data_IF_764952484668
#
_entry.id   IF_764952484668
#
_cell.length_a   1.000
_cell.length_b   1.000
_cell.length_c   1.000
_cell.angle_alpha   90.00
_cell.angle_beta   90.00
_cell.angle_gamma   90.00
#
_symmetry.space_group_name_H-M   'P 1'
#
loop_
_entity.id
_entity.type
_entity.pdbx_description
1 polymer ?
#
# COMPACT_ATOMS: atom_id res chain seq x y z
N UNK A 1 67.21 19.84 -9.87
CA UNK A 1 65.69 19.94 -10.39
C UNK A 1 65.82 19.44 -12.14
N UNK A 2 65.49 18.14 -12.43
CA UNK A 2 65.03 18.47 -13.45
C UNK A 2 63.48 18.32 -13.31
N UNK A 3 63.28 19.20 -14.31
CA UNK A 3 61.68 19.51 -14.95
C UNK A 3 61.06 18.26 -15.11
N UNK A 4 59.95 18.20 -14.66
CA UNK A 4 59.02 16.90 -15.06
C UNK A 4 58.98 17.09 -17.10
N UNK A 5 59.49 16.13 -17.81
CA UNK A 5 59.24 16.13 -18.77
C UNK A 5 57.64 15.46 -18.94
N UNK A 6 56.77 16.96 -19.58
CA UNK A 6 55.36 17.67 -19.64
C UNK A 6 54.92 16.70 -21.41
N UNK A 7 54.04 16.22 -21.36
CA UNK A 7 53.72 15.20 -22.52
C UNK A 7 53.94 16.60 -24.01
N UNK A 8 54.55 16.62 -25.17
CA UNK A 8 54.30 17.68 -25.93
C UNK A 8 53.03 18.09 -26.38
N UNK A 9 51.57 17.59 -26.30
CA UNK A 9 50.32 17.41 -26.23
C UNK A 9 49.82 17.71 -25.46
N UNK A 10 50.37 17.97 -24.34
CA UNK A 10 49.40 18.50 -22.65
C UNK A 10 49.24 20.17 -22.72
N UNK A 11 49.80 20.66 -23.83
CA UNK A 11 49.90 21.95 -23.62
C UNK A 11 48.81 22.63 -25.03
N UNK A 12 48.36 21.78 -25.62
CA UNK A 12 47.43 21.82 -26.59
C UNK A 12 46.51 21.05 -25.63
N UNK A 13 45.93 19.87 -25.25
CA UNK A 13 44.54 19.68 -24.25
C UNK A 13 44.15 20.69 -23.68
N UNK A 14 45.28 21.23 -23.19
CA UNK A 14 44.58 22.25 -21.94
C UNK A 14 44.38 23.61 -22.58
N UNK A 15 44.97 23.91 -23.88
CA UNK A 15 44.39 25.17 -24.80
C UNK A 15 43.04 25.09 -24.91
N UNK A 16 42.80 23.52 -25.79
CA UNK A 16 41.61 23.14 -26.10
C UNK A 16 40.28 22.98 -25.07
N UNK A 17 41.10 22.27 -23.62
CA UNK A 17 39.78 22.87 -22.22
C UNK A 17 39.64 24.02 -22.20
N UNK A 18 40.34 25.23 -22.30
CA UNK A 18 40.15 26.44 -22.04
C UNK A 18 39.12 27.32 -22.75
N UNK A 19 38.66 26.29 -24.27
CA UNK A 19 37.69 26.70 -24.87
C UNK A 19 36.75 25.95 -24.80
N UNK A 20 36.33 25.10 -24.15
CA UNK A 20 34.96 24.65 -23.33
C UNK A 20 34.14 25.61 -22.99
N UNK A 21 34.13 26.18 -22.56
CA UNK A 21 33.17 27.21 -22.30
C UNK A 21 32.19 27.81 -23.66
N UNK A 22 32.70 27.01 -24.70
CA UNK A 22 32.39 27.65 -25.96
C UNK A 22 31.89 26.33 -26.95
N UNK A 23 32.32 25.68 -26.19
CA UNK A 23 31.72 24.61 -26.84
C UNK A 23 31.13 23.34 -26.62
N UNK A 24 30.65 23.29 -25.20
CA UNK A 24 29.63 22.49 -24.36
C UNK A 24 28.14 23.07 -24.10
N UNK A 25 27.98 24.31 -24.71
CA UNK A 25 26.56 24.53 -24.84
C UNK A 25 25.89 24.39 -25.98
N UNK A 26 27.07 24.27 -27.07
CA UNK A 26 26.69 23.92 -28.68
C UNK A 26 26.51 22.26 -29.18
N UNK A 27 27.79 21.42 -27.63
CA UNK A 27 27.47 19.70 -27.53
C UNK A 27 26.07 19.64 -27.19
N UNK A 28 25.90 20.89 -26.34
CA UNK A 28 24.61 20.27 -25.23
C UNK A 28 23.28 20.54 -25.87
N UNK A 29 23.43 21.34 -27.09
CA UNK A 29 22.54 21.61 -28.27
C UNK A 29 21.96 20.33 -28.91
N UNK A 30 23.46 19.93 -29.70
CA UNK A 30 23.22 18.63 -29.89
C UNK A 30 23.03 17.20 -29.44
N UNK A 31 22.93 17.28 -28.02
CA UNK A 31 22.45 16.17 -27.10
C UNK A 31 21.35 16.34 -26.85
N UNK A 32 20.21 17.59 -26.85
CA UNK A 32 19.11 18.03 -26.58
C UNK A 32 18.15 17.67 -27.89
N UNK A 33 18.59 17.98 -28.92
CA UNK A 33 18.50 17.40 -30.01
C UNK A 33 17.90 15.56 -30.40
N UNK A 34 18.99 14.88 -30.12
CA UNK A 34 18.82 13.90 -30.15
C UNK A 34 18.78 13.07 -29.39
N UNK A 35 18.53 13.47 -27.96
CA UNK A 35 18.27 13.02 -27.16
C UNK A 35 17.11 13.78 -26.51
N UNK A 36 15.81 14.04 -26.39
CA UNK A 36 14.99 14.96 -25.73
C UNK A 36 14.74 14.67 -24.13
N UNK A 37 14.65 13.58 -23.86
CA UNK A 37 14.55 13.30 -22.38
C UNK A 37 15.14 14.06 -21.31
N UNK A 38 16.65 14.10 -22.03
CA UNK A 38 17.58 14.48 -21.20
C UNK A 38 17.03 16.56 -20.97
N UNK A 39 15.88 16.93 -21.09
CA UNK A 39 15.54 17.99 -21.46
C UNK A 39 15.36 18.11 -19.74
N UNK A 40 14.86 16.89 -19.08
CA UNK A 40 14.69 16.95 -17.57
C UNK A 40 16.00 17.03 -16.48
N UNK A 41 17.07 16.57 -16.98
CA UNK A 41 18.34 17.17 -16.14
C UNK A 41 18.99 18.18 -15.95
N UNK A 42 19.38 18.62 -14.60
CA UNK A 42 19.92 19.82 -14.63
C UNK A 42 21.13 20.23 -15.56
N UNK A 43 21.10 21.25 -15.75
CA UNK A 43 22.07 21.64 -16.87
C UNK A 43 23.55 21.55 -16.59
N UNK A 44 23.70 22.55 -15.00
CA UNK A 44 25.04 21.92 -14.44
C UNK A 44 25.48 20.83 -14.58
N UNK A 45 24.54 19.71 -14.44
CA UNK A 45 25.01 18.64 -13.79
C UNK A 45 25.33 17.91 -15.95
N UNK A 46 24.23 18.12 -17.17
CA UNK A 46 24.74 17.92 -17.76
C UNK A 46 25.88 18.67 -18.57
N UNK A 47 26.32 20.05 -18.17
CA UNK A 47 27.54 20.49 -18.64
C UNK A 47 28.82 19.86 -17.90
N UNK A 48 28.23 19.05 -16.99
CA UNK A 48 29.94 18.54 -15.84
C UNK A 48 30.02 17.32 -16.80
N UNK A 49 29.11 16.30 -17.22
CA UNK A 49 29.16 15.29 -17.72
C UNK A 49 29.85 15.68 -19.18
N UNK A 50 29.30 16.11 -19.84
CA UNK A 50 29.83 16.14 -21.30
C UNK A 50 31.22 16.99 -21.10
N UNK A 51 31.67 17.90 -20.40
CA UNK A 51 33.17 18.65 -20.01
C UNK A 51 34.11 16.87 -19.39
N UNK A 52 33.54 16.17 -18.77
CA UNK A 52 34.24 14.66 -18.13
C UNK A 52 34.33 13.50 -20.05
N UNK A 53 33.64 13.82 -20.49
CA UNK A 53 33.12 13.42 -22.09
C UNK A 53 34.46 13.74 -22.76
N UNK A 54 34.52 14.75 -23.06
CA UNK A 54 35.49 15.62 -23.86
C UNK A 54 36.59 15.50 -23.23
N UNK A 55 36.90 15.50 -21.62
CA UNK A 55 38.53 15.57 -21.44
C UNK A 55 38.34 13.78 -21.77
N UNK A 56 38.12 12.72 -21.98
CA UNK A 56 38.25 11.39 -22.13
C UNK A 56 38.93 11.86 -23.52
N UNK A 57 38.67 12.29 -24.21
CA UNK A 57 38.99 12.42 -25.38
C UNK A 57 40.31 13.41 -25.60
N UNK A 58 40.41 14.33 -25.30
CA UNK A 58 41.89 15.11 -24.66
C UNK A 58 43.04 14.19 -24.37
N UNK A 59 42.45 13.30 -23.17
CA UNK A 59 43.72 12.64 -22.43
C UNK A 59 44.39 11.33 -23.48
N UNK A 60 43.23 11.07 -24.37
CA UNK A 60 43.45 9.30 -25.06
C UNK A 60 44.17 10.25 -26.49
N UNK A 61 44.68 11.16 -26.63
CA UNK A 61 45.24 11.95 -27.81
C UNK A 61 46.78 11.58 -27.09
N UNK A 62 47.26 11.56 -26.36
CA UNK A 62 48.65 11.39 -25.94
C UNK A 62 48.37 9.92 -25.27
N UNK A 63 47.83 8.77 -25.04
CA UNK A 63 47.76 7.55 -25.20
C UNK A 63 47.69 6.68 -26.29
N UNK A 64 48.98 5.60 -26.16
CA UNK A 64 49.14 5.01 -27.60
C UNK A 64 47.88 3.86 -27.69
N UNK A 65 47.03 3.57 -26.69
CA UNK A 65 45.88 2.79 -26.46
C UNK A 65 44.41 3.25 -26.17
N UNK A 66 43.79 3.58 -27.48
CA UNK A 66 42.36 3.72 -27.17
C UNK A 66 41.41 2.54 -26.84
N UNK A 67 42.00 1.48 -26.82
CA UNK A 67 40.91 0.54 -26.22
C UNK A 67 39.77 1.28 -24.90
N UNK A 68 40.19 1.80 -23.83
CA UNK A 68 39.60 2.61 -22.67
C UNK A 68 38.87 3.70 -23.39
N UNK A 69 39.02 4.45 -24.31
CA UNK A 69 38.67 5.17 -25.04
C UNK A 69 36.94 4.55 -25.25
N UNK A 70 37.30 3.51 -26.18
CA UNK A 70 36.38 2.87 -27.02
C UNK A 70 34.86 2.29 -25.93
N UNK A 71 35.78 1.54 -25.22
CA UNK A 71 34.75 1.06 -23.64
C UNK A 71 33.63 2.26 -23.01
N UNK A 72 34.13 3.22 -23.05
CA UNK A 72 33.79 4.35 -22.35
C UNK A 72 32.79 5.32 -23.89
N UNK A 73 33.10 5.12 -24.80
CA UNK A 73 31.84 5.65 -25.65
C UNK A 73 30.83 4.08 -25.79
N UNK A 74 31.28 3.40 -26.03
CA UNK A 74 30.17 2.51 -25.82
C UNK A 74 29.35 2.71 -24.63
N UNK A 75 29.84 2.39 -23.50
CA UNK A 75 29.33 2.50 -21.88
C UNK A 75 28.10 3.54 -22.34
N UNK A 76 28.52 4.65 -22.91
CA UNK A 76 27.85 6.30 -22.67
C UNK A 76 26.93 5.69 -23.75
N UNK A 77 27.13 5.48 -25.03
CA UNK A 77 26.41 5.71 -25.88
C UNK A 77 25.24 4.30 -25.63
N UNK A 78 25.31 3.32 -25.30
CA UNK A 78 24.56 2.50 -24.36
C UNK A 78 23.24 3.11 -24.05
N UNK A 79 23.99 3.98 -22.57
CA UNK A 79 23.51 4.81 -21.66
C UNK A 79 22.17 5.50 -22.41
N UNK A 80 22.45 6.81 -23.31
CA UNK A 80 21.62 7.12 -24.14
C UNK A 80 20.60 6.56 -25.01
N UNK A 81 21.02 4.75 -25.35
CA UNK A 81 19.69 4.05 -25.88
C UNK A 81 18.86 4.06 -24.78
N UNK A 82 19.29 3.56 -23.70
CA UNK A 82 18.33 3.08 -22.79
C UNK A 82 17.55 4.39 -22.19
N UNK A 83 17.76 5.53 -22.80
CA UNK A 83 16.82 6.65 -21.89
C UNK A 83 15.75 7.04 -23.21
N UNK A 84 15.73 6.32 -24.27
CA UNK A 84 14.72 5.92 -25.58
C UNK A 84 15.40 6.80 -26.98
N UNK A 85 17.28 6.93 -26.98
CA UNK A 85 17.76 7.17 -27.82
C UNK A 85 17.58 6.26 -29.06
N UNK A 86 17.98 6.16 -30.16
CA UNK A 86 17.82 4.92 -31.33
C UNK A 86 19.26 5.10 -31.37
N UNK A 87 19.84 3.95 -31.56
CA UNK A 87 20.86 3.44 -31.85
C UNK A 87 22.21 4.56 -32.57
N UNK A 88 21.96 4.60 -33.89
CA UNK A 88 21.95 5.75 -34.59
C UNK A 88 22.18 6.94 -33.84
N UNK A 89 21.41 7.49 -33.27
CA UNK A 89 21.46 8.48 -32.51
C UNK A 89 22.42 9.01 -31.75
N UNK A 90 23.53 8.01 -30.85
CA UNK A 90 24.69 8.18 -30.16
C UNK A 90 25.85 8.61 -31.29
N UNK A 91 25.44 7.92 -32.37
CA UNK A 91 26.80 8.12 -33.64
C UNK A 91 26.34 9.29 -34.12
N UNK A 92 25.53 9.86 -34.72
CA UNK A 92 25.06 11.55 -35.09
C UNK A 92 25.72 12.59 -33.94
N UNK A 93 24.97 12.02 -32.80
CA UNK A 93 25.73 13.15 -31.52
C UNK A 93 27.17 13.51 -31.51
N UNK A 94 27.74 12.19 -31.29
CA UNK A 94 29.19 11.97 -31.56
C UNK A 94 29.68 12.83 -33.02
N UNK A 95 29.20 12.57 -33.64
CA UNK A 95 29.55 13.14 -35.65
C UNK A 95 29.46 14.60 -35.05
N UNK A 96 28.66 14.84 -34.73
CA UNK A 96 28.34 16.31 -34.54
C UNK A 96 29.29 17.40 -33.23
N UNK A 97 29.27 16.40 -32.19
CA UNK A 97 30.52 16.88 -31.31
C UNK A 97 31.88 16.92 -31.90
N UNK A 98 32.18 16.00 -32.31
CA UNK A 98 33.69 15.81 -33.60
C UNK A 98 33.53 16.96 -34.26
N UNK A 99 32.93 17.38 -34.89
CA UNK A 99 32.75 18.60 -35.31
C UNK A 99 32.83 20.25 -34.77
N UNK A 100 32.28 20.12 -34.10
CA UNK A 100 32.23 21.49 -32.77
C UNK A 100 34.04 21.55 -32.30
N UNK A 101 34.40 20.24 -32.04
CA UNK A 101 35.69 19.99 -31.41
C UNK A 101 36.69 19.79 -32.53
N UNK A 102 37.02 19.96 -33.33
CA UNK A 102 38.27 19.72 -35.06
C UNK A 102 38.01 21.16 -35.29
N UNK A 103 36.79 21.92 -35.40
CA UNK A 103 36.91 23.10 -35.88
C UNK A 103 37.73 23.95 -34.67
N UNK A 104 37.62 23.90 -33.60
CA UNK A 104 38.21 24.51 -32.06
C UNK A 104 39.88 24.63 -32.52
N UNK A 105 39.39 23.05 -32.70
CA UNK A 105 41.36 22.49 -32.48
C UNK A 105 41.93 22.93 -33.98
N UNK A 106 41.00 23.31 -35.28
CA UNK A 106 41.76 23.79 -36.04
C UNK A 106 42.03 25.45 -36.33
N UNK A 107 41.32 25.87 -35.56
CA UNK A 107 41.39 27.45 -34.97
C UNK A 107 43.27 27.30 -34.46
N UNK A 108 43.67 26.69 -33.13
CA UNK A 108 44.66 26.51 -32.77
C UNK A 108 45.42 26.31 -33.71
N UNK A 109 45.53 25.31 -35.13
CA UNK A 109 46.33 25.34 -35.81
C UNK A 109 46.51 26.70 -36.72
N UNK A 110 45.42 27.04 -36.49
CA UNK A 110 45.60 28.46 -37.85
C UNK A 110 46.33 29.73 -36.88
N UNK A 111 46.37 29.42 -35.74
CA UNK A 111 47.22 30.48 -34.58
C UNK A 111 48.26 30.08 -34.93
N UNK A 112 49.38 28.75 -34.90
CA UNK A 112 50.09 28.57 -34.68
C UNK A 112 50.01 28.34 -33.58
N UNK A 113 49.84 27.41 -33.06
CA UNK A 113 49.69 26.84 -31.69
C UNK A 113 50.81 25.85 -31.38
N UNK A 114 51.91 25.61 -30.50
CA UNK A 114 52.03 24.38 -30.59
C UNK A 114 51.92 23.09 -30.99
N UNK A 115 52.18 21.96 -31.32
CA UNK A 115 51.90 20.75 -31.83
C UNK A 115 50.92 21.16 -31.90
N UNK A 116 49.61 21.75 -32.15
CA UNK A 116 48.10 21.59 -32.70
C UNK A 116 47.98 20.82 -33.76
N UNK A 117 48.83 20.64 -34.95
CA UNK A 117 48.39 20.08 -35.84
C UNK A 117 48.38 18.43 -35.18
N UNK A 118 49.50 18.11 -34.54
CA UNK A 118 49.69 16.76 -34.02
C UNK A 118 48.79 16.43 -33.27
N UNK A 119 48.31 17.31 -32.05
CA UNK A 119 47.48 16.90 -31.46
C UNK A 119 45.63 17.13 -32.30
N UNK A 120 45.51 17.77 -32.86
CA UNK A 120 44.21 17.89 -34.07
C UNK A 120 44.38 16.14 -34.89
N UNK A 121 45.61 15.81 -35.08
CA UNK A 121 45.25 14.36 -35.74
C UNK A 121 45.04 13.18 -34.99
N UNK A 122 45.96 13.27 -33.93
CA UNK A 122 45.45 12.38 -32.29
C UNK A 122 43.70 12.93 -32.07
N UNK A 123 43.39 13.78 -32.04
CA UNK A 123 42.28 13.95 -31.71
C UNK A 123 41.06 13.50 -32.80
N UNK A 124 41.06 13.54 -33.96
CA UNK A 124 40.55 12.74 -35.44
C UNK A 124 40.67 11.19 -34.88
N UNK A 125 42.02 10.38 -34.64
CA UNK A 125 42.22 9.27 -34.23
C UNK A 125 41.42 9.20 -33.32
N UNK A 126 41.52 9.51 -32.31
CA UNK A 126 40.67 9.40 -30.66
C UNK A 126 38.65 9.03 -31.04
N UNK A 127 38.57 10.38 -31.85
CA UNK A 127 37.34 10.37 -32.41
C UNK A 127 36.80 9.34 -33.45
N UNK A 128 37.48 9.12 -34.41
CA UNK A 128 36.91 7.49 -35.53
C UNK A 128 37.33 6.16 -34.89
N UNK A 129 37.80 5.98 -33.78
CA UNK A 129 37.84 4.95 -32.90
C UNK A 129 36.77 4.93 -31.86
N UNK A 130 36.13 6.45 -31.38
CA UNK A 130 34.86 6.21 -30.48
C UNK A 130 33.62 6.30 -31.89
N UNK A 131 33.66 6.79 -32.92
CA UNK A 131 32.70 6.67 -34.05
C UNK A 131 32.69 4.78 -34.10
N UNK A 132 33.42 4.05 -35.01
CA UNK A 132 33.76 2.69 -34.70
C UNK A 132 33.46 2.08 -33.79
N UNK A 133 33.43 2.15 -32.37
CA UNK A 133 32.54 1.75 -31.47
C UNK A 133 31.49 1.81 -31.03
N UNK A 134 30.71 2.55 -31.55
CA UNK A 134 29.70 3.02 -31.94
C UNK A 134 28.71 2.07 -32.83
N UNK A 135 29.37 2.96 -33.77
CA UNK A 135 28.67 1.66 -34.97
C UNK A 135 28.64 0.26 -34.57
N UNK A 136 29.90 -0.40 -34.30
CA UNK A 136 29.93 -1.87 -33.77
C UNK A 136 28.42 -2.12 -32.94
N UNK A 137 28.74 -1.08 -31.78
CA UNK A 137 27.60 -1.28 -30.49
C UNK A 137 25.95 -1.37 -31.23
N UNK A 138 26.03 0.14 -32.26
CA UNK A 138 24.27 -0.19 -32.99
C UNK A 138 23.74 -1.98 -33.66
N UNK A 139 25.07 -1.98 -34.37
CA UNK A 139 24.62 -3.50 -34.97
C UNK A 139 24.73 -4.69 -33.75
N UNK A 140 24.85 -4.51 -32.45
CA UNK A 140 24.91 -5.68 -31.97
C UNK A 140 23.84 -5.72 -30.79
N UNK A 141 23.02 -4.57 -30.62
CA UNK A 141 22.01 -3.88 -29.40
C UNK A 141 21.06 -5.02 -30.33
N UNK A 142 20.43 -4.72 -31.61
CA UNK A 142 19.22 -6.07 -31.99
C UNK A 142 19.38 -7.17 -31.46
N UNK A 143 20.23 -7.48 -31.45
CA UNK A 143 20.50 -9.21 -30.94
C UNK A 143 20.15 -9.79 -29.79
N UNK A 144 20.91 -8.59 -28.61
CA UNK A 144 20.73 -9.20 -27.24
C UNK A 144 19.75 -8.20 -26.78
N UNK A 145 19.36 -9.29 -25.89
CA UNK A 145 17.82 -9.05 -24.72
C UNK A 145 18.65 -7.45 -23.99
N UNK A 146 17.51 -6.91 -23.72
CA UNK A 146 18.33 -5.60 -22.93
C UNK A 146 18.82 -5.79 -21.34
N UNK A 147 19.98 -5.25 -21.77
CA UNK A 147 21.24 -5.42 -19.98
C UNK A 147 21.37 -3.88 -19.75
N UNK A 148 20.39 -4.37 -18.93
CA UNK A 148 20.09 -2.99 -18.04
C UNK A 148 21.68 -2.73 -17.21
N UNK A 149 22.56 -1.82 -17.59
CA UNK A 149 23.75 -1.23 -16.92
C UNK A 149 23.34 -1.31 -15.46
N UNK A 150 24.18 -1.40 -14.53
CA UNK A 150 24.20 -0.54 -13.72
C UNK A 150 23.79 0.64 -13.13
N UNK A 151 24.17 1.50 -14.11
CA UNK A 151 23.98 2.92 -13.93
C UNK A 151 22.46 3.22 -14.13
N UNK A 152 21.77 2.43 -15.23
CA UNK A 152 20.34 2.93 -15.55
C UNK A 152 19.46 2.02 -14.51
N UNK A 153 19.71 1.10 -14.19
CA UNK A 153 18.93 0.20 -12.84
C UNK A 153 19.57 1.31 -11.53
N UNK A 154 20.04 2.12 -11.25
CA UNK A 154 20.62 2.71 -10.07
C UNK A 154 19.39 4.06 -10.77
N UNK A 155 19.21 4.95 -11.81
CA UNK A 155 18.51 5.68 -12.27
C UNK A 155 16.70 5.09 -11.88
N UNK A 156 17.11 4.32 -12.69
CA UNK A 156 15.43 3.52 -12.54
C UNK A 156 14.78 3.19 -11.59
N UNK A 157 15.92 2.89 -10.27
CA UNK A 157 15.79 2.64 -8.36
C UNK A 157 15.05 4.10 -7.88
N UNK A 158 15.98 5.06 -8.65
CA UNK A 158 15.66 6.89 -7.77
C UNK A 158 14.87 7.41 -8.27
N UNK A 159 14.08 6.64 -9.39
CA UNK A 159 12.69 7.32 -9.79
C UNK A 159 11.27 6.88 -9.67
N UNK A 160 11.61 5.68 -9.04
CA UNK A 160 10.66 4.90 -8.91
C UNK A 160 10.04 5.28 -7.38
N UNK A 161 8.51 5.09 -7.86
CA UNK A 161 7.35 5.80 -7.04
C UNK A 161 7.68 4.61 -5.31
N UNK A 162 7.79 3.11 -5.96
CA UNK A 162 8.11 2.42 -4.88
C UNK A 162 9.29 2.49 -4.27
N UNK A 163 9.09 2.20 -2.66
CA UNK A 163 10.15 2.17 -2.12
C UNK A 163 11.06 0.79 -1.95
N UNK A 164 12.22 1.58 -2.50
CA UNK A 164 13.24 0.14 -2.79
C UNK A 164 14.92 0.28 -1.80
N UNK A 165 15.11 -0.54 -1.16
CA UNK A 165 16.26 -0.72 -0.81
C UNK A 165 17.35 -2.21 -1.37
N UNK A 166 18.21 -1.84 -1.62
CA UNK A 166 19.39 -2.84 -1.32
C UNK A 166 20.45 -3.08 -1.03
N UNK A 167 20.51 -4.44 -0.15
CA UNK A 167 21.61 -4.33 0.41
C UNK A 167 22.76 -5.59 0.13
N UNK A 168 23.92 -5.25 0.60
CA UNK A 168 24.76 -6.90 0.40
C UNK A 168 24.38 -7.54 1.53
N UNK A 169 25.33 -8.55 0.80
CA UNK A 169 25.28 -10.39 1.96
C UNK A 169 25.65 -9.87 3.33
N UNK A 170 26.47 -8.53 3.69
CA UNK A 170 26.92 -8.07 4.53
C UNK A 170 26.27 -7.43 5.24
N UNK A 171 24.54 -7.46 4.88
CA UNK A 171 23.32 -7.05 6.07
C UNK A 171 23.36 -5.56 5.34
N UNK A 172 24.62 -4.92 5.23
CA UNK A 172 24.57 -3.72 4.96
C UNK A 172 23.81 -3.14 3.79
N UNK A 173 22.67 -2.41 3.90
CA UNK A 173 22.07 -0.98 2.90
C UNK A 173 22.95 -0.29 1.96
N UNK A 174 23.33 -1.29 0.70
CA UNK A 174 24.38 -0.05 -0.23
C UNK A 174 23.46 0.94 -0.95
N UNK A 175 22.07 0.89 -0.65
CA UNK A 175 21.02 1.52 -1.90
C UNK A 175 19.95 1.71 -1.05
N UNK A 176 19.19 3.22 -0.67
CA UNK A 176 17.54 2.71 -0.96
C UNK A 176 17.14 4.49 -1.41
N UNK A 177 16.32 4.10 -1.99
CA UNK A 177 15.64 5.31 -2.88
C UNK A 177 15.06 6.85 -2.10
N UNK A 178 14.91 7.66 -2.48
CA UNK A 178 13.84 8.55 -1.95
C UNK A 178 12.68 8.22 -1.47
N UNK A 179 11.66 7.33 -2.09
CA UNK A 179 10.46 6.67 -1.35
C UNK A 179 10.81 5.76 -0.73
N UNK A 180 11.94 5.45 -0.23
CA UNK A 180 12.28 4.18 0.72
C UNK A 180 12.48 5.32 1.47
N UNK A 181 13.33 6.50 1.79
CA UNK A 181 13.83 7.05 2.61
C UNK A 181 12.38 8.32 3.27
N UNK A 182 11.38 8.08 2.45
CA UNK A 182 9.72 8.94 2.97
C UNK A 182 9.42 7.95 3.57
N UNK A 183 9.21 6.44 3.10
CA UNK A 183 8.49 5.63 3.92
C UNK A 183 9.25 5.91 5.24
N UNK A 184 10.00 5.92 5.64
CA UNK A 184 10.97 5.34 7.15
C UNK A 184 10.73 6.94 7.52
N UNK A 185 10.43 8.25 6.84
CA UNK A 185 10.61 9.61 7.78
C UNK A 185 11.73 9.78 7.81
N UNK A 186 12.87 9.30 7.78
CA UNK A 186 14.43 9.80 7.52
C UNK A 186 14.96 8.98 6.41
N UNK A 187 16.39 9.95 6.63
CA UNK A 187 17.72 9.03 5.35
C UNK A 187 17.86 8.22 6.08
N UNK A 188 18.23 7.03 5.66
CA UNK A 188 18.88 6.03 5.73
C UNK A 188 20.18 5.96 5.27
N UNK A 189 21.06 5.41 6.46
CA UNK A 189 22.11 5.76 6.42
C UNK A 189 23.07 4.12 5.86
N UNK A 190 24.06 4.50 4.86
CA UNK A 190 24.81 3.74 4.18
C UNK A 190 25.45 2.62 5.31
N UNK A 191 25.10 1.56 5.29
CA UNK A 191 25.21 0.86 7.41
C UNK A 191 24.22 -0.06 8.09
N UNK A 192 22.78 0.79 7.58
CA UNK A 192 21.55 0.17 8.27
C UNK A 192 21.43 -1.25 7.54
N UNK A 193 20.63 -2.06 7.99
CA UNK A 193 20.36 -3.16 8.08
C UNK A 193 18.71 -3.30 7.73
N UNK A 194 18.39 -3.65 6.76
CA UNK A 194 16.91 -4.37 6.23
C UNK A 194 16.31 -4.82 7.49
N UNK A 195 16.71 -5.68 8.38
CA UNK A 195 16.58 -6.28 8.91
C UNK A 195 16.64 -5.45 10.61
N UNK A 196 17.11 -4.51 10.43
CA UNK A 196 17.45 -3.59 11.87
C UNK A 196 16.20 -2.73 11.61
N UNK A 197 15.59 -2.64 10.70
CA UNK A 197 14.27 -1.39 10.12
C UNK A 197 13.40 -2.57 10.56
N UNK A 198 13.09 -4.28 10.57
CA UNK A 198 12.02 -4.90 11.11
C UNK A 198 11.55 -4.32 12.76
N UNK A 199 10.40 -4.55 13.00
CA UNK A 199 10.19 -4.03 14.42
C UNK A 199 9.92 -5.61 15.25
N UNK A 200 10.67 -5.60 16.27
CA UNK A 200 11.27 -6.94 17.17
C UNK A 200 10.06 -8.08 17.16
N UNK A 201 8.55 -7.57 16.76
CA UNK A 201 7.88 -8.82 17.02
C UNK A 201 7.60 -9.39 15.46
N UNK A 202 8.44 -9.01 14.53
CA UNK A 202 8.30 -9.54 13.36
C UNK A 202 9.89 -9.88 12.86
N UNK A 203 10.72 -9.70 14.11
CA UNK A 203 11.96 -10.34 13.92
C UNK A 203 12.20 -11.62 13.29
N UNK A 204 11.74 -12.79 14.00
CA UNK A 204 11.74 -14.04 13.28
C UNK A 204 10.59 -14.28 12.20
N UNK A 205 9.77 -13.53 11.53
CA UNK A 205 9.51 -13.44 10.34
C UNK A 205 9.91 -13.62 9.41
N UNK A 206 11.17 -12.48 9.91
CA UNK A 206 12.28 -11.50 8.95
C UNK A 206 13.38 -12.76 8.72
N UNK A 207 13.81 -13.16 9.64
CA UNK A 207 14.89 -14.69 9.63
C UNK A 207 13.93 -15.53 8.48
N UNK A 208 13.02 -15.95 9.20
CA UNK A 208 11.99 -17.19 8.18
C UNK A 208 12.30 -16.84 6.78
N UNK A 209 12.20 -15.59 6.65
CA UNK A 209 12.01 -14.89 4.72
C UNK A 209 13.37 -14.87 4.38
N UNK A 210 14.13 -14.43 5.27
CA UNK A 210 15.79 -14.70 4.58
C UNK A 210 16.20 -15.96 4.20
N UNK A 211 16.08 -17.09 4.87
CA UNK A 211 16.38 -18.14 4.78
C UNK A 211 15.62 -18.69 3.30
N UNK A 212 14.22 -18.32 3.18
CA UNK A 212 13.29 -19.14 1.99
C UNK A 212 13.81 -17.92 0.46
N UNK A 213 14.47 -16.29 0.78
CA UNK A 213 14.91 -15.99 -0.13
C UNK A 213 16.20 -17.11 -0.63
N UNK A 214 17.28 -16.96 0.30
CA UNK A 214 18.51 -17.63 -0.27
C UNK A 214 18.41 -19.33 -0.85
N UNK A 215 17.05 -20.00 -0.46
CA UNK A 215 16.36 -21.21 -1.09
C UNK A 215 15.79 -20.91 -2.32
N UNK A 216 14.79 -20.05 -2.36
CA UNK A 216 13.77 -19.87 -3.72
C UNK A 216 13.94 -18.92 -4.60
N UNK A 217 15.19 -17.70 -4.50
CA UNK A 217 15.10 -16.67 -5.00
C UNK A 217 14.82 -15.52 -4.42
N UNK A 218 13.45 -15.34 -4.08
CA UNK A 218 12.30 -14.54 -3.84
C UNK A 218 11.66 -15.31 -2.48
N UNK A 219 11.07 -13.94 -1.90
CA UNK A 219 9.81 -13.83 -1.21
C UNK A 219 9.31 -12.41 -1.14
N UNK A 220 7.96 -13.14 -0.86
CA UNK A 220 7.02 -11.81 -0.62
C UNK A 220 5.91 -12.28 0.70
N UNK A 221 5.87 -10.85 1.45
CA UNK A 221 5.11 -10.60 2.96
C UNK A 221 4.86 -9.87 3.46
N UNK A 222 3.99 -9.64 4.70
CA UNK A 222 3.76 -8.63 5.65
C UNK A 222 4.61 -8.69 6.33
N UNK A 223 4.82 -7.24 6.35
CA UNK A 223 5.92 -7.22 7.48
C UNK A 223 5.45 -5.58 8.26
N UNK A 224 5.77 -5.37 9.15
CA UNK A 224 5.82 -3.79 9.94
C UNK A 224 7.31 -3.31 10.05
N UNK A 225 7.92 -2.23 9.73
CA UNK A 225 9.11 -1.44 9.56
C UNK A 225 8.72 -0.36 10.68
N UNK A 226 10.39 -0.17 11.54
CA UNK A 226 10.41 0.75 12.39
C UNK A 226 11.01 2.14 11.90
N UNK A 227 10.10 3.39 11.54
CA UNK A 227 10.24 4.56 11.10
C UNK A 227 11.09 5.17 12.23
N UNK A 228 11.19 6.53 11.60
CA UNK A 228 11.73 7.77 12.48
C UNK A 228 10.56 7.82 13.72
N UNK A 229 11.20 8.34 14.83
CA UNK A 229 10.95 8.28 16.62
C UNK A 229 10.25 7.07 16.77
N UNK A 230 9.58 5.88 16.26
CA UNK A 230 9.55 4.49 16.59
C UNK A 230 8.62 4.36 15.67
N UNK A 231 7.86 5.18 15.19
CA UNK A 231 6.31 4.67 14.32
C UNK A 231 6.38 3.63 13.38
N UNK A 232 5.42 2.58 13.76
CA UNK A 232 5.23 1.52 13.20
C UNK A 232 4.75 1.50 11.23
N UNK A 233 4.89 1.25 10.78
CA UNK A 233 4.68 1.22 9.41
C UNK A 233 4.51 0.35 8.45
N UNK A 234 3.26 -0.47 8.74
CA UNK A 234 2.59 -2.16 8.10
C UNK A 234 3.09 -1.58 6.69
N UNK A 235 3.81 -2.76 5.75
CA UNK A 235 4.15 -2.71 4.65
C UNK A 235 4.16 -4.19 4.11
N UNK A 236 3.72 -4.18 2.73
CA UNK A 236 3.95 -5.67 2.08
C UNK A 236 5.57 -5.35 1.48
N UNK A 237 6.24 -6.30 1.33
CA UNK A 237 7.49 -6.61 0.84
C UNK A 237 7.67 -7.63 -0.35
N UNK A 238 8.50 -7.09 -1.09
CA UNK A 238 9.10 -8.11 -2.21
C UNK A 238 10.61 -8.58 -2.21
N UNK A 239 10.80 -9.11 -1.50
CA UNK A 239 12.53 -9.79 -1.58
C UNK A 239 13.25 -10.64 -2.53
N UNK A 240 14.19 -10.23 -3.27
CA UNK A 240 14.83 -11.12 -4.31
C UNK A 240 15.98 -11.03 -4.37
N UNK A 241 16.97 -12.06 -4.58
CA UNK A 241 18.19 -12.18 -4.74
C UNK A 241 18.76 -11.35 -5.73
N UNK A 242 19.59 -10.64 -6.32
CA UNK A 242 20.23 -10.41 -6.84
C UNK A 242 21.91 -10.73 -7.16
N UNK A 243 22.69 -10.89 -8.25
CA UNK A 243 24.01 -10.74 -8.58
C UNK A 243 24.60 -9.59 -9.18
N UNK A 244 25.59 -9.34 -8.70
CA UNK A 244 26.62 -8.12 -8.74
C UNK A 244 27.49 -8.57 -10.15
N UNK A 245 27.90 -7.57 -10.71
CA UNK A 245 28.71 -7.91 -12.01
C UNK A 245 29.76 -8.27 -11.36
N UNK A 246 30.44 -8.24 -10.13
CA UNK A 246 31.71 -8.59 -9.51
C UNK A 246 31.67 -9.86 -9.07
N UNK A 247 30.44 -10.68 -9.20
CA UNK A 247 30.19 -12.15 -8.79
C UNK A 247 29.84 -12.39 -7.11
N UNK A 248 29.88 -11.09 -6.57
CA UNK A 248 28.81 -11.12 -5.35
C UNK A 248 27.28 -11.06 -5.46
N UNK A 249 26.89 -11.17 -4.18
CA UNK A 249 25.26 -11.38 -4.27
C UNK A 249 24.53 -10.00 -3.12
N UNK A 250 23.58 -10.02 -3.40
CA UNK A 250 22.74 -8.52 -3.24
C UNK A 250 21.12 -8.87 -2.94
N UNK A 251 20.60 -8.28 -1.98
CA UNK A 251 19.04 -8.70 -1.70
C UNK A 251 18.39 -7.14 -1.98
N UNK A 252 17.86 -7.46 -3.22
CA UNK A 252 16.77 -6.37 -3.40
C UNK A 252 15.34 -6.25 -2.92
N UNK A 253 14.76 -5.34 -1.63
CA UNK A 253 13.62 -5.23 -1.00
C UNK A 253 12.53 -3.91 -2.03
N UNK A 254 11.64 -4.34 -2.68
CA UNK A 254 10.53 -3.30 -2.90
C UNK A 254 9.31 -3.64 -1.82
N UNK A 255 9.37 -2.59 -1.45
CA UNK A 255 8.38 -2.33 0.26
C UNK A 255 7.54 -1.44 -0.25
N UNK A 256 6.16 -1.69 0.23
CA UNK A 256 4.63 -1.01 0.03
C UNK A 256 4.05 -0.41 0.89
N UNK A 257 4.21 0.21 0.93
CA UNK A 257 3.37 1.34 2.22
C UNK A 257 1.63 0.75 2.04
N UNK A 258 1.30 -0.07 3.33
CA UNK A 258 -0.07 -0.61 3.30
C UNK A 258 -1.19 -0.10 4.40
N UNK A 259 -0.39 1.44 5.11
CA UNK A 259 -1.16 1.65 6.02
C UNK A 259 -2.38 2.82 5.68
N UNK A 260 -2.83 3.09 4.67
CA UNK A 260 -3.92 3.63 4.08
C UNK A 260 -4.82 2.15 3.34
N UNK A 261 -4.20 1.50 2.95
CA UNK A 261 -5.19 -0.12 2.43
C UNK A 261 -6.24 -0.52 3.88
N UNK A 262 -4.80 -0.46 4.94
CA UNK A 262 -5.72 -1.12 6.54
C UNK A 262 -6.11 -0.36 7.02
N UNK A 263 -6.34 1.01 6.76
CA UNK A 263 -7.29 2.16 7.89
C UNK A 263 -8.55 2.15 6.72
N UNK A 264 -8.62 2.20 4.96
CA UNK A 264 -9.88 1.39 4.43
C UNK A 264 -10.41 0.19 5.14
N UNK A 265 -9.56 -0.77 4.74
CA UNK A 265 -10.39 -2.14 5.05
C UNK A 265 -11.14 -2.11 6.64
N UNK A 266 -10.21 -1.39 7.80
CA UNK A 266 -10.57 -1.50 8.81
C UNK A 266 -12.35 -0.32 9.27
N UNK A 267 -12.06 0.78 9.11
CA UNK A 267 -13.37 1.85 8.43
C UNK A 267 -14.93 0.91 7.55
N UNK A 268 -14.45 0.07 6.58
CA UNK A 268 -15.14 -0.99 6.73
C UNK A 268 -15.96 -1.61 6.81
N UNK A 269 -15.26 -2.20 7.79
CA UNK A 269 -15.58 -3.34 9.21
C UNK A 269 -16.09 -2.80 10.03
N UNK A 270 -15.99 -1.59 10.32
CA UNK A 270 -16.92 -0.73 11.75
C UNK A 270 -17.65 -0.76 10.93
N UNK A 271 -17.95 -0.19 9.49
CA UNK A 271 -19.30 0.69 9.32
C UNK A 271 -20.19 -0.65 8.97
N UNK A 272 -19.70 -1.88 8.79
CA UNK A 272 -19.99 -3.36 8.63
C UNK A 272 -21.16 -3.32 9.63
N UNK A 273 -20.46 -3.38 10.77
CA UNK A 273 -20.41 -3.62 12.53
C UNK A 273 -21.66 -2.70 12.37
N UNK A 274 -21.30 -1.94 12.48
CA UNK A 274 -22.24 -0.57 12.84
C UNK A 274 -23.77 -0.82 12.06
N UNK A 275 -23.84 -1.21 10.93
CA UNK A 275 -25.07 -1.31 9.99
C UNK A 275 -25.53 -2.67 10.39
N UNK A 276 -25.06 -3.95 11.11
CA UNK A 276 -25.54 -5.18 11.65
C UNK A 276 -26.05 -4.61 13.06
N UNK A 277 -25.53 -4.07 13.78
CA UNK A 277 -25.98 -3.53 15.22
C UNK A 277 -27.25 -2.48 14.83
N UNK A 278 -27.28 -1.73 14.05
CA UNK A 278 -28.46 -0.81 13.39
C UNK A 278 -29.65 -1.92 13.41
N UNK A 279 -29.56 -3.09 12.00
CA UNK A 279 -30.58 -3.81 11.61
C UNK A 279 -31.11 -4.69 12.86
N UNK A 280 -29.49 -5.04 13.71
CA UNK A 280 -30.38 -6.30 14.75
C UNK A 280 -31.28 -5.27 15.82
N UNK A 281 -30.98 -3.82 15.66
CA UNK A 281 -31.79 -2.74 16.76
C UNK A 281 -33.13 -3.23 16.83
N UNK A 282 -33.26 -2.33 15.23
CA UNK A 282 -34.48 -2.63 14.00
C UNK A 282 -35.34 -3.67 14.33
N UNK A 283 -34.66 -4.67 14.18
CA UNK A 283 -35.56 -6.18 14.11
C UNK A 283 -35.68 -6.24 15.87
N UNK A 284 -34.96 -5.80 16.71
CA UNK A 284 -35.58 -5.76 18.19
C UNK A 284 -36.84 -5.02 18.87
N UNK A 285 -36.75 -3.88 17.83
CA UNK A 285 -38.11 -2.90 17.72
C UNK A 285 -38.74 -3.48 17.31
N UNK A 286 -38.87 -4.17 16.09
CA UNK A 286 -39.64 -4.53 15.52
C UNK A 286 -41.00 -6.04 15.81
N UNK A 287 -39.73 -6.45 16.75
CA UNK A 287 -40.07 -7.30 17.54
C UNK A 287 -40.93 -6.94 18.99
N UNK A 288 -41.07 -5.93 19.15
CA UNK A 288 -42.18 -5.06 20.01
C UNK A 288 -42.88 -6.45 20.42
N UNK A 289 -43.31 -7.17 21.24
CA UNK A 289 -44.39 -7.61 21.73
C UNK A 289 -45.89 -6.98 22.22
N UNK A 290 -45.49 -5.74 22.90
CA UNK A 290 -46.26 -5.16 23.57
C UNK A 290 -47.10 -4.00 22.64
N UNK A 291 -48.32 -3.95 21.83
CA UNK A 291 -49.01 -3.52 21.07
C UNK A 291 -50.05 -2.50 22.22
N UNK A 292 -49.82 -1.26 21.90
CA UNK A 292 -51.13 -0.54 22.52
C UNK A 292 -52.56 -0.19 22.09
N UNK A 293 -53.42 -0.87 22.67
CA UNK A 293 -54.87 -0.72 21.98
C UNK A 293 -55.95 -0.20 22.12
N UNK A 294 -55.90 0.57 23.58
CA UNK A 294 -56.28 1.86 24.00
C UNK A 294 -55.57 2.61 25.61
N UNK A 295 -56.19 3.62 25.48
CA UNK A 295 -55.76 4.09 27.20
C UNK A 295 -55.85 3.32 28.19
N UNK A 296 -54.75 2.84 28.75
CA UNK A 296 -54.45 2.06 29.79
C UNK A 296 -54.29 0.37 29.54
N UNK A 297 -54.93 0.22 28.24
CA UNK A 297 -54.88 -1.67 27.60
C UNK A 297 -53.86 -1.75 26.57
N UNK A 298 -53.30 -2.28 27.19
CA UNK A 298 -51.88 -3.05 26.63
C UNK A 298 -52.15 -4.32 25.85
N UNK A 299 -51.53 -5.11 25.13
CA UNK A 299 -51.71 -6.53 24.52
C UNK A 299 -50.50 -7.46 24.18
N UNK A 300 -50.12 -8.31 24.47
CA UNK A 300 -48.89 -8.83 24.04
C UNK A 300 -48.57 -10.54 23.28
N UNK A 301 -48.57 -10.65 22.05
CA UNK A 301 -48.93 -11.75 21.13
C UNK A 301 -47.59 -12.71 21.67
N UNK A 302 -47.61 -13.91 21.75
CA UNK A 302 -46.52 -14.76 21.92
C UNK A 302 -46.52 -15.43 20.63
N UNK A 303 -45.83 -15.70 20.44
CA UNK A 303 -45.50 -16.49 18.83
C UNK A 303 -44.18 -17.31 18.71
N UNK A 304 -44.65 -18.62 18.56
CA UNK A 304 -43.81 -19.48 18.84
C UNK A 304 -43.33 -20.69 19.40
N UNK A 305 -42.19 -21.18 19.71
CA UNK A 305 -41.65 -21.88 20.99
C UNK A 305 -40.70 -21.00 21.75
N UNK A 306 -41.68 -21.06 23.60
CA UNK A 306 -40.96 -20.48 24.69
C UNK A 306 -39.96 -21.23 25.16
N UNK A 307 -38.69 -21.02 25.19
CA UNK A 307 -38.01 -21.83 26.48
C UNK A 307 -37.33 -20.81 27.67
N UNK A 308 -37.09 -21.56 28.65
CA UNK A 308 -37.27 -20.53 29.76
C UNK A 308 -36.49 -18.81 29.66
N UNK A 309 -35.29 -19.20 28.93
CA UNK A 309 -34.93 -17.60 28.66
C UNK A 309 -35.19 -16.57 28.00
N UNK A 310 -36.20 -17.28 26.93
CA UNK A 310 -37.21 -16.37 26.08
C UNK A 310 -38.30 -16.04 27.04
N UNK A 311 -38.81 -16.68 27.78
CA UNK A 311 -40.32 -16.78 28.42
C UNK A 311 -39.63 -15.58 30.14
N UNK A 312 -38.37 -15.75 30.87
CA UNK A 312 -38.22 -14.56 30.85
C UNK A 312 -37.90 -12.91 30.31
N UNK A 313 -37.49 -12.96 29.29
CA UNK A 313 -37.53 -11.51 28.38
C UNK A 313 -38.65 -11.21 28.08
N UNK A 314 -39.66 -12.37 28.24
CA UNK A 314 -41.07 -11.70 28.04
C UNK A 314 -41.56 -10.80 29.32
N UNK A 315 -41.58 -11.95 30.07
CA UNK A 315 -42.23 -11.30 31.42
C UNK A 315 -41.59 -10.11 31.32
N UNK A 316 -39.78 -9.76 31.58
CA UNK A 316 -39.83 -8.40 31.94
C UNK A 316 -40.12 -7.04 30.76
N UNK A 317 -39.97 -7.35 29.74
CA UNK A 317 -41.14 -6.92 28.72
C UNK A 317 -42.71 -6.45 29.06
N UNK A 318 -43.19 -7.46 28.76
CA UNK A 318 -44.46 -7.17 29.86
C UNK A 318 -44.62 -6.18 31.15
N UNK A 319 -43.75 -6.48 32.28
CA UNK A 319 -43.77 -5.49 33.31
C UNK A 319 -43.69 -4.08 33.15
N UNK A 320 -42.24 -4.37 32.31
CA UNK A 320 -41.66 -2.66 31.83
C UNK A 320 -42.72 -2.27 31.62
N UNK A 321 -43.30 -2.67 29.96
CA UNK A 321 -44.71 -2.18 29.32
C UNK A 321 -45.51 -2.17 30.26
N UNK A 322 -46.45 -2.41 30.70
CA UNK A 322 -47.32 -2.18 31.93
C UNK A 322 -46.91 -0.96 32.79
N UNK A 323 -45.80 -0.53 33.47
CA UNK A 323 -45.37 0.20 34.00
C UNK A 323 -44.94 1.37 33.47
N UNK A 324 -43.96 1.73 32.04
CA UNK A 324 -44.22 3.01 31.37
C UNK A 324 -45.28 3.12 31.04
N UNK A 325 -46.58 2.38 30.63
CA UNK A 325 -47.60 3.05 30.07
C UNK A 325 -49.01 3.12 30.59
N UNK A 326 -48.69 2.90 32.13
CA UNK A 326 -49.50 2.72 33.53
C UNK A 326 -50.70 1.58 33.38
N UNK A 327 -50.57 0.73 32.39
CA UNK A 327 -51.76 -0.29 31.80
C UNK A 327 -52.63 -0.79 33.24
N UNK A 328 -53.48 -0.68 32.79
CA UNK A 328 -54.93 -1.02 33.56
C UNK A 328 -55.36 -2.55 33.49
N UNK A 329 -55.01 -3.03 31.97
CA UNK A 329 -55.49 -4.16 31.34
C UNK A 329 -53.96 -4.44 30.37
N UNK A 330 -53.93 -5.52 31.00
CA UNK A 330 -52.76 -6.36 29.82
C UNK A 330 -53.05 -7.63 29.33
N UNK A 331 -53.52 -7.88 27.70
CA UNK A 331 -53.72 -9.15 27.17
C UNK A 331 -52.41 -9.67 26.77
N UNK A 332 -52.47 -10.95 26.78
CA UNK A 332 -51.04 -11.91 26.97
C UNK A 332 -51.85 -13.14 25.91
N UNK A 333 -51.56 -12.82 24.01
CA UNK A 333 -52.34 -13.83 23.62
C UNK A 333 -50.96 -14.63 23.58
N UNK A 334 -51.45 -15.95 23.46
CA UNK A 334 -50.57 -17.58 23.35
C UNK A 334 -51.02 -18.40 22.11
N UNK A 335 -52.03 -17.69 21.18
CA UNK A 335 -52.40 -18.71 20.27
C UNK A 335 -51.53 -19.10 19.27
N UNK A 336 -50.31 -18.02 19.35
CA UNK A 336 -49.00 -18.65 18.33
C UNK A 336 -48.23 -19.59 18.98
N UNK A 337 -48.29 -20.70 20.31
CA UNK A 337 -47.88 -21.26 21.25
C UNK A 337 -48.18 -22.65 20.68
N UNK A 338 -46.95 -23.68 20.61
CA UNK A 338 -47.37 -25.28 19.87
C UNK A 338 -47.30 -25.97 21.13
N UNK A 339 -46.46 -25.46 22.19
CA UNK A 339 -45.90 -26.18 23.28
C UNK A 339 -45.42 -24.87 24.81
N UNK A 340 -46.57 -25.78 26.03
CA UNK A 340 -46.21 -25.26 26.83
C UNK A 340 -45.23 -26.06 27.79
N UNK A 341 -44.25 -25.70 28.36
CA UNK A 341 -43.66 -26.86 29.57
C UNK A 341 -43.83 -25.71 30.64
N UNK A 342 -42.77 -26.01 31.75
CA UNK A 342 -43.08 -26.21 33.22
C UNK A 342 -42.26 -24.28 33.67
N UNK A 343 -41.59 -24.01 32.61
CA UNK A 343 -40.58 -23.25 33.12
C UNK A 343 -41.77 -21.96 32.56
N UNK A 344 -42.47 -22.12 31.34
CA UNK A 344 -43.54 -20.92 31.11
C UNK A 344 -44.69 -20.70 31.69
N UNK A 345 -45.30 -21.85 32.27
CA UNK A 345 -46.25 -21.86 33.12
C UNK A 345 -46.12 -20.87 34.52
N UNK A 346 -44.47 -21.21 34.84
CA UNK A 346 -44.35 -20.69 36.00
C UNK A 346 -44.07 -19.01 35.79
N UNK A 347 -43.90 -19.08 34.83
CA UNK A 347 -42.95 -17.31 33.79
C UNK A 347 -44.95 -16.61 34.01
N UNK A 348 -45.96 -17.50 33.60
CA UNK A 348 -47.48 -16.99 33.58
C UNK A 348 -47.77 -16.72 34.87
N UNK A 349 -47.38 -17.13 35.97
CA UNK A 349 -48.08 -16.76 36.83
C UNK A 349 -47.65 -16.44 37.75
N UNK A 350 -45.90 -15.55 38.11
CA UNK A 350 -45.30 -14.45 38.05
C UNK A 350 -46.01 -13.62 37.58
N UNK A 351 -46.07 -13.62 36.25
CA UNK A 351 -46.77 -12.23 35.33
C UNK A 351 -47.41 -11.72 35.58
N UNK A 352 -48.64 -12.75 36.17
CA UNK A 352 -49.85 -12.46 36.30
C UNK A 352 -49.63 -12.03 38.11
N UNK A 353 -48.77 -12.61 38.78
CA UNK A 353 -48.81 -11.88 40.08
C UNK A 353 -48.10 -10.66 40.40
N UNK A 354 -47.58 -10.34 39.41
CA UNK A 354 -46.15 -9.02 39.23
C UNK A 354 -47.30 -7.57 38.49
N UNK A 355 -47.80 -8.34 37.32
CA UNK A 355 -48.60 -7.54 37.12
C UNK A 355 -50.14 -6.94 37.72
N UNK A 356 -50.43 -7.91 38.76
CA UNK A 356 -51.77 -7.17 40.07
C UNK A 356 -51.04 -6.72 40.84
N UNK A 357 -49.71 -7.19 41.47
CA UNK A 357 -49.03 -5.91 42.10
C UNK A 357 -48.84 -4.55 42.09
N UNK A 358 -48.91 -4.01 40.61
CA UNK A 358 -48.85 -2.74 39.75
C UNK A 358 -50.09 -2.59 39.48
N UNK A 359 -51.24 -3.33 39.85
CA UNK A 359 -52.68 -2.65 39.54
C UNK A 359 -53.27 -2.97 38.39
N UNK A 360 -52.61 -3.92 37.47
CA UNK A 360 -53.32 -4.30 36.39
C UNK A 360 -53.68 -5.61 36.06
N UNK A 361 -54.91 -5.96 35.37
CA UNK A 361 -55.67 -7.22 35.16
C UNK A 361 -54.77 -7.73 33.89
N UNK A 362 -54.59 -8.92 34.26
CA UNK A 362 -53.83 -9.83 33.34
C UNK A 362 -55.35 -11.16 32.65
N UNK A 363 -55.38 -10.58 31.02
CA UNK A 363 -56.28 -11.59 30.54
C UNK A 363 -55.29 -12.34 29.46
N UNK A 364 -55.55 -13.71 29.38
CA UNK A 364 -54.82 -14.85 28.93
C UNK A 364 -55.95 -15.20 27.59
N UNK A 365 -55.46 -15.57 26.52
CA UNK A 365 -56.19 -15.73 25.00
C UNK A 365 -55.42 -16.37 23.99
N UNK A 366 -56.23 -17.66 23.67
CA UNK A 366 -55.33 -18.56 22.85
C UNK A 366 -54.99 -19.59 23.92
N UNK A 367 -55.55 -20.08 24.53
CA UNK A 367 -55.10 -21.36 25.25
C UNK A 367 -55.84 -22.33 24.88
N UNK A 368 -55.23 -23.15 24.10
CA UNK A 368 -55.22 -24.61 23.76
C UNK A 368 -55.36 -25.42 24.34
N UNK A 369 -55.99 -26.83 24.14
CA UNK A 369 -56.48 -27.76 24.81
C UNK A 369 -55.15 -28.59 25.12
N UNK A 370 -54.44 -28.72 24.63
CA UNK A 370 -52.78 -29.06 24.84
C UNK A 370 -52.11 -28.35 25.75
N UNK A 371 -52.36 -27.05 25.95
CA UNK A 371 -51.62 -26.22 26.81
C UNK A 371 -52.46 -25.92 28.22
N UNK A 372 -54.05 -26.06 28.08
CA UNK A 372 -55.05 -26.51 29.18
C UNK A 372 -54.71 -27.62 29.95
N UNK A 373 -54.45 -28.64 29.29
CA UNK A 373 -54.11 -29.97 29.66
C UNK A 373 -52.40 -29.91 30.89
N UNK A 374 -51.58 -28.93 30.18
CA UNK A 374 -50.47 -29.32 31.01
C UNK A 374 -50.55 -28.20 32.07
N UNK A 375 -51.43 -27.19 31.80
CA UNK A 375 -51.51 -25.80 33.30
C UNK A 375 -52.24 -26.66 33.81
N UNK A 376 -52.80 -27.77 33.96
CA UNK A 376 -53.96 -28.76 34.76
C UNK A 376 -52.91 -30.01 35.86
N UNK A 377 -52.28 -30.29 34.77
CA UNK A 377 -51.36 -31.25 34.91
C UNK A 377 -50.22 -31.04 36.12
N UNK A 378 -49.90 -29.72 35.87
CA UNK A 378 -49.08 -28.79 36.51
C UNK A 378 -49.19 -27.71 37.93
N UNK A 379 -51.13 -28.57 38.32
CA UNK A 379 -51.41 -27.94 39.12
C UNK A 379 -50.97 -26.62 39.63
N UNK A 380 -51.18 -26.33 38.30
CA UNK A 380 -51.32 -24.45 38.07
C UNK A 380 -52.02 -23.60 38.11
N UNK A 381 -52.64 -23.13 39.15
CA UNK A 381 -53.65 -22.25 39.66
C UNK A 381 -53.80 -20.97 39.28
N UNK A 382 -54.70 -20.74 38.16
CA UNK A 382 -54.38 -19.65 37.30
C UNK A 382 -55.29 -18.09 38.18
N UNK A 383 -55.32 -18.50 39.29
CA UNK A 383 -56.29 -17.31 40.06
C UNK A 383 -55.17 -15.58 40.43
N UNK A 384 -56.40 -15.27 39.21
CA UNK A 384 -56.36 -13.75 39.46
C UNK A 384 -55.90 -13.41 37.72
N UNK A 385 -55.95 -14.46 36.84
CA UNK A 385 -56.05 -14.12 35.71
C UNK A 385 -57.32 -14.04 34.76
N UNK A 386 -57.51 -13.71 34.04
CA UNK A 386 -59.16 -14.05 33.14
C UNK A 386 -58.51 -14.36 31.87
N UNK A 387 -59.03 -15.48 31.84
CA UNK A 387 -58.78 -15.89 30.47
C UNK A 387 -59.94 -16.13 29.36
N UNK A 388 -59.45 -16.37 28.28
CA UNK A 388 -60.78 -15.87 27.08
C UNK A 388 -59.98 -16.86 25.83
N UNK A 389 -61.31 -17.27 25.13
CA UNK A 389 -60.65 -18.36 23.83
C UNK A 389 -60.37 -17.80 23.03
N UNK A 390 -60.80 -16.51 22.28
CA UNK A 390 -59.53 -16.07 21.35
C UNK A 390 -59.05 -14.16 21.80
N UNK A 391 -58.63 -14.09 21.34
CA UNK A 391 -57.69 -12.44 21.67
C UNK A 391 -59.23 -11.42 20.73
N UNK A 392 -59.93 -11.69 20.24
CA UNK A 392 -61.27 -10.87 20.25
C UNK A 392 -61.90 -10.96 21.40
N UNK A 393 -62.32 -12.00 22.00
CA UNK A 393 -62.98 -11.83 23.44
C UNK A 393 -62.24 -11.12 24.24
N UNK A 394 -60.89 -11.11 24.59
CA UNK A 394 -59.71 -10.63 24.91
C UNK A 394 -59.77 -9.05 25.23
N UNK A 395 -59.88 -8.66 24.25
CA UNK A 395 -59.69 -6.93 23.86
C UNK A 395 -61.43 -7.05 23.80
N UNK A 396 -62.91 -7.24 23.94
CA UNK A 396 -63.67 -6.85 24.03
C UNK A 396 -64.02 -7.08 25.87
N UNK A 397 -63.04 -7.81 26.38
CA UNK A 397 -63.35 -7.79 27.90
C UNK A 397 -62.39 -6.76 28.39
N UNK A 398 -61.21 -6.61 27.91
CA UNK A 398 -60.24 -5.43 28.36
C UNK A 398 -60.65 -4.35 28.37
N UNK A 399 -61.84 -3.56 26.94
CA UNK A 399 -62.47 -2.24 27.20
C UNK A 399 -63.09 -2.08 27.73
N UNK A 400 -64.29 -3.26 28.59
CA UNK A 400 -64.94 -3.30 29.50
C UNK A 400 -64.32 -3.13 30.55
N UNK A 401 -63.68 -3.48 31.10
CA UNK A 401 -62.29 -3.81 32.37
C UNK A 401 -62.12 -1.69 32.28
N UNK A 402 -61.31 -1.51 31.66
CA UNK A 402 -61.07 -0.36 31.42
C UNK A 402 -61.84 0.67 31.41
N UNK A 403 -62.92 0.77 30.91
CA UNK A 403 -63.77 1.63 31.74
C UNK A 403 -65.06 1.75 32.60
N UNK A 404 -64.98 0.70 33.40
CA UNK A 404 -65.50 0.39 35.12
C UNK A 404 -64.56 1.06 36.13
N UNK A 405 -63.19 1.34 35.49
CA UNK A 405 -62.29 2.29 36.68
C UNK A 405 -61.89 3.47 36.72
N UNK A 406 -63.02 4.01 35.33
CA UNK A 406 -63.27 5.62 35.69
C UNK A 406 -64.30 5.78 36.65
#
# INVERSE_FOLDING_TARGET
MEEPNEHPLERFCEALERRFDRLLPKINTHILHYFPALAAVPEDVMLQANADGLRSYLVSTMEPDLEPLRQRVVASSEALVVIGGAPENARHLLEASRQEVLAVALELVAEGFPHAREGTLQLMASYSAGLEATTKMAFTLPQAGLVLSAPLLRVFAEVCPEAIAVSSMGEYMSFANESMNSLMGRELTLGETFGSLVVPAHAGRWAAAREAIMAEQHWRGRLRLLGAEGHEVPVDVTAFRLQTEGGGEALCCIVRDVSELLKVEQERLRLQAEVIATQDAAIRELMTPLLPLAEGVVAMPIVGTVDATRGASILDALLEGIAARQARVAILDITGMSVVDTHVAEGLLRAARAAKLLGTELIVTGIRGAVAQTLVGLDVHLDGMITCATLQEGVARAMRLARKTR
#
